data_IF_881053147098
#
_entry.id   IF_881053147098
#
_cell.length_a   1.000
_cell.length_b   1.000
_cell.length_c   1.000
_cell.angle_alpha   90.00
_cell.angle_beta   90.00
_cell.angle_gamma   90.00
#
_symmetry.space_group_name_H-M   'P 1'
#
loop_
_entity.id
_entity.type
_entity.pdbx_description
1 polymer ?
#
# COMPACT_ATOMS: atom_id res chain seq x y z
N UNK A 1 -25.01 67.90 -6.43
CA UNK A 1 -25.16 67.53 -5.98
C UNK A 1 -25.04 65.81 -6.55
N UNK A 2 -25.12 65.79 -6.63
CA UNK A 2 -24.31 64.92 -6.76
C UNK A 2 -23.96 63.29 -6.52
N UNK A 3 -24.11 62.75 -6.71
CA UNK A 3 -23.38 61.90 -6.12
C UNK A 3 -23.24 60.61 -6.58
N UNK A 4 -22.62 60.77 -6.46
CA UNK A 4 -22.15 59.04 -7.18
C UNK A 4 -21.98 58.57 -6.70
N UNK A 5 -21.87 57.76 -6.63
CA UNK A 5 -21.90 56.08 -6.52
C UNK A 5 -21.02 55.64 -6.87
N UNK A 6 -20.88 54.97 -6.64
CA UNK A 6 -20.36 54.31 -6.74
C UNK A 6 -20.16 52.81 -7.10
N UNK A 7 -20.07 52.34 -7.44
CA UNK A 7 -20.47 51.18 -7.43
C UNK A 7 -19.26 50.03 -6.64
N UNK A 8 -19.64 49.32 -6.99
CA UNK A 8 -18.74 48.97 -5.79
C UNK A 8 -18.64 47.59 -6.87
N UNK A 9 -17.81 47.79 -7.07
CA UNK A 9 -17.68 46.54 -7.51
C UNK A 9 -17.38 45.49 -7.17
N UNK A 10 -17.57 45.16 -6.72
CA UNK A 10 -17.46 44.15 -6.13
C UNK A 10 -17.00 42.96 -6.65
N UNK A 11 -16.91 42.69 -7.09
CA UNK A 11 -16.15 41.82 -6.81
C UNK A 11 -16.21 40.80 -7.05
N UNK A 12 -16.02 40.24 -6.31
CA UNK A 12 -15.94 39.27 -6.72
C UNK A 12 -16.02 38.57 -6.79
N UNK A 13 -15.15 37.91 -7.08
CA UNK A 13 -14.24 37.17 -7.66
C UNK A 13 -14.40 36.00 -7.14
N UNK A 14 -13.97 34.83 -7.03
CA UNK A 14 -14.18 33.95 -6.41
C UNK A 14 -14.02 33.12 -7.09
N UNK A 15 -13.40 32.95 -6.76
CA UNK A 15 -13.04 32.01 -7.14
C UNK A 15 -12.96 30.85 -6.82
N UNK A 16 -13.22 30.24 -6.72
CA UNK A 16 -13.65 29.48 -7.01
C UNK A 16 -12.33 28.41 -6.72
N UNK A 17 -11.88 28.14 -6.73
CA UNK A 17 -11.47 27.46 -6.97
C UNK A 17 -12.03 26.13 -6.94
N UNK A 18 -11.49 25.91 -6.92
CA UNK A 18 -12.22 24.60 -6.83
C UNK A 18 -11.12 23.61 -6.70
N UNK A 19 -10.93 22.78 -6.60
CA UNK A 19 -10.36 22.47 -6.59
C UNK A 19 -9.94 21.30 -6.58
N UNK A 20 -9.69 21.11 -6.98
CA UNK A 20 -9.64 19.93 -7.54
C UNK A 20 -9.37 19.19 -6.65
N UNK A 21 -9.20 18.47 -6.17
CA UNK A 21 -9.21 17.76 -5.21
C UNK A 21 -8.50 16.51 -5.69
N UNK A 22 -8.06 16.20 -6.26
CA UNK A 22 -7.49 15.45 -6.28
C UNK A 22 -7.34 14.03 -5.24
N UNK A 23 -8.16 13.49 -5.16
CA UNK A 23 -8.15 12.81 -4.32
C UNK A 23 -7.33 11.47 -4.65
N UNK A 24 -6.08 11.78 -4.90
CA UNK A 24 -5.42 10.88 -4.70
C UNK A 24 -5.79 9.49 -4.44
N UNK A 25 -5.79 8.89 -4.65
CA UNK A 25 -5.53 7.61 -3.68
C UNK A 25 -4.49 7.78 -3.49
N UNK A 26 -4.17 8.14 -2.84
CA UNK A 26 -3.00 7.72 -1.92
C UNK A 26 -2.53 6.63 -2.04
N UNK A 27 -1.14 6.33 -2.52
CA UNK A 27 -0.51 5.35 -2.70
C UNK A 27 -0.66 4.98 -0.95
N UNK A 28 -0.88 3.97 -0.52
CA UNK A 28 -0.71 4.15 1.09
C UNK A 28 0.58 4.13 1.61
N UNK A 29 0.79 5.02 2.57
CA UNK A 29 2.34 5.93 2.93
C UNK A 29 2.60 4.76 3.79
N UNK A 30 1.22 3.94 4.76
CA UNK A 30 2.11 3.10 5.41
C UNK A 30 2.34 1.58 4.64
N UNK A 31 2.46 1.32 3.56
CA UNK A 31 2.79 0.53 2.74
C UNK A 31 4.11 0.89 2.48
N UNK A 32 3.95 1.40 1.68
CA UNK A 32 5.12 1.79 0.87
C UNK A 32 6.77 1.94 1.81
N UNK A 33 6.97 1.96 2.74
CA UNK A 33 8.15 1.26 3.41
C UNK A 33 8.41 -0.03 2.86
N UNK A 34 7.58 -0.86 3.06
CA UNK A 34 7.50 -1.97 2.46
C UNK A 34 7.57 -2.46 1.33
N UNK A 35 7.34 -1.79 0.31
CA UNK A 35 7.33 -2.13 -0.82
C UNK A 35 9.01 -2.58 -1.52
N UNK A 36 8.85 -3.60 -2.63
CA UNK A 36 9.80 -4.51 -3.12
C UNK A 36 9.45 -5.72 -3.06
N UNK A 37 11.00 -6.45 -3.56
CA UNK A 37 10.59 -8.23 -4.11
C UNK A 37 11.32 -8.91 -2.48
N UNK A 38 10.16 -9.55 -2.14
CA UNK A 38 10.86 -10.51 -1.27
C UNK A 38 10.68 -11.98 -2.00
N UNK A 39 11.57 -12.43 -1.08
CA UNK A 39 11.00 -14.10 -1.28
C UNK A 39 10.57 -14.39 0.44
N UNK A 40 9.74 -15.56 0.58
CA UNK A 40 8.93 -16.19 1.54
C UNK A 40 9.98 -17.36 2.32
N UNK A 41 10.17 -17.51 3.42
CA UNK A 41 10.91 -18.58 4.11
C UNK A 41 12.10 -19.39 3.90
N UNK A 42 12.95 -18.44 2.74
CA UNK A 42 14.16 -18.41 2.44
C UNK A 42 14.48 -16.61 2.12
N UNK A 43 16.01 -17.45 2.44
CA UNK A 43 16.36 -15.94 1.71
C UNK A 43 16.86 -15.55 0.58
N UNK A 44 16.79 -14.37 -0.02
CA UNK A 44 16.67 -14.33 -1.65
C UNK A 44 17.91 -14.26 -2.04
N UNK A 45 18.14 -15.10 -2.94
CA UNK A 45 19.80 -15.07 -3.60
C UNK A 45 19.97 -13.89 -4.62
N UNK A 46 19.08 -12.92 -4.60
CA UNK A 46 19.65 -12.21 -5.84
C UNK A 46 19.68 -12.13 -7.22
N UNK A 47 20.40 -13.41 -7.39
CA UNK A 47 21.07 -13.66 -8.86
C UNK A 47 19.53 -13.98 -9.75
N UNK A 48 18.40 -14.41 -9.39
CA UNK A 48 17.10 -14.53 -10.56
C UNK A 48 17.02 -15.73 -10.65
N UNK A 49 17.89 -16.41 -9.62
CA UNK A 49 17.13 -18.29 -9.30
C UNK A 49 16.35 -18.42 -8.17
N UNK A 50 16.07 -17.13 -7.47
CA UNK A 50 14.80 -17.87 -6.89
C UNK A 50 13.67 -18.37 -7.30
N UNK A 51 13.46 -19.25 -6.78
CA UNK A 51 11.84 -20.28 -7.19
C UNK A 51 10.83 -18.94 -7.32
N UNK A 52 9.60 -19.19 -8.49
CA UNK A 52 8.71 -18.38 -8.22
C UNK A 52 7.83 -18.76 -7.19
N UNK A 53 7.88 -20.14 -6.72
CA UNK A 53 6.64 -20.20 -5.78
C UNK A 53 7.06 -19.48 -4.29
N UNK A 54 8.30 -18.88 -4.29
CA UNK A 54 9.00 -18.42 -3.20
C UNK A 54 8.53 -16.76 -3.60
N UNK A 55 8.70 -15.98 -4.62
CA UNK A 55 8.35 -14.89 -4.72
C UNK A 55 7.51 -14.32 -4.30
N UNK A 56 7.54 -12.79 -3.60
CA UNK A 56 6.64 -12.13 -3.54
C UNK A 56 6.90 -10.31 -3.70
N UNK A 57 5.55 -9.88 -4.09
CA UNK A 57 6.66 -8.19 -4.39
C UNK A 57 5.18 -7.53 -3.64
N UNK A 58 5.78 -6.81 -2.93
CA UNK A 58 4.89 -5.53 -2.38
C UNK A 58 4.70 -4.45 -2.50
N UNK A 59 3.32 -3.99 -3.29
CA UNK A 59 3.56 -2.44 -3.80
C UNK A 59 2.61 -1.54 -2.70
N UNK A 60 1.97 -0.41 -2.41
CA UNK A 60 1.55 0.26 -2.05
C UNK A 60 -0.03 0.01 -2.69
N UNK A 61 -0.33 -0.90 -3.59
CA UNK A 61 -1.43 -1.15 -4.07
C UNK A 61 -1.96 -2.51 -3.80
N UNK A 62 -0.99 -3.61 -3.70
CA UNK A 62 -1.32 -4.92 -3.70
C UNK A 62 -0.02 -5.71 -3.72
N UNK A 63 -0.47 -7.01 -3.28
CA UNK A 63 0.83 -8.16 -2.67
C UNK A 63 0.42 -8.64 -4.20
N UNK A 64 1.48 -9.43 -4.61
CA UNK A 64 1.36 -10.23 -5.54
C UNK A 64 2.54 -11.62 -5.19
N UNK A 65 2.00 -12.64 -5.60
CA UNK A 65 2.40 -13.98 -4.90
C UNK A 65 2.38 -15.27 -6.71
N UNK A 66 3.06 -15.87 -6.10
CA UNK A 66 2.50 -16.80 -7.42
C UNK A 66 1.06 -17.79 -6.95
N UNK A 67 -0.12 -17.50 -6.02
CA UNK A 67 -0.81 -17.98 -5.55
C UNK A 67 -2.24 -17.46 -5.61
N UNK A 68 -1.64 -15.73 -5.73
CA UNK A 68 -2.66 -14.75 -6.04
C UNK A 68 -2.56 -13.74 -5.94
N UNK A 69 -3.58 -12.34 -6.01
CA UNK A 69 -3.19 -11.00 -6.00
C UNK A 69 -3.71 -10.14 -5.16
N UNK A 70 -3.06 -9.89 -4.15
CA UNK A 70 -4.41 -8.98 -3.22
C UNK A 70 -4.35 -7.73 -3.11
N UNK A 71 -5.10 -7.44 -3.19
CA UNK A 71 -5.53 -6.15 -3.06
C UNK A 71 -5.54 -4.76 -2.28
N UNK A 72 -4.46 -4.23 -1.70
CA UNK A 72 -4.49 -2.93 -0.47
C UNK A 72 -5.80 -2.76 -0.64
N UNK A 73 -6.96 -2.77 0.49
CA UNK A 73 -8.31 -2.02 0.95
C UNK A 73 -7.60 -0.59 1.28
N UNK A 74 -7.35 -1.05 2.16
CA UNK A 74 -6.62 0.01 3.21
C UNK A 74 -5.85 -0.56 4.57
N UNK A 75 -4.59 0.34 4.81
CA UNK A 75 -3.97 -0.50 6.28
C UNK A 75 -3.42 0.94 7.40
N UNK A 76 -3.11 0.70 7.89
CA UNK A 76 -3.16 1.43 9.41
C UNK A 76 -2.02 1.38 10.10
N UNK A 77 -0.85 2.00 10.79
CA UNK A 77 0.19 1.41 11.97
C UNK A 77 -0.32 0.90 12.91
N UNK A 78 0.44 -0.03 13.70
CA UNK A 78 0.19 -0.24 14.71
C UNK A 78 1.10 -0.55 15.66
N UNK A 79 2.22 0.33 15.79
CA UNK A 79 3.34 0.49 16.50
C UNK A 79 4.38 0.29 15.71
N UNK A 80 5.51 -1.19 15.49
CA UNK A 80 6.16 -0.95 14.47
C UNK A 80 5.03 -2.01 13.45
N UNK A 81 3.98 -2.21 13.56
CA UNK A 81 3.52 -3.42 12.18
C UNK A 81 2.74 -1.79 11.59
N UNK A 82 2.42 -2.60 10.57
CA UNK A 82 1.13 -2.45 9.73
C UNK A 82 0.16 -3.19 9.59
N UNK A 83 -0.83 -2.98 9.88
CA UNK A 83 -2.33 -3.68 9.19
C UNK A 83 -2.57 -3.43 7.97
N UNK A 84 -2.84 -4.39 7.46
CA UNK A 84 -3.38 -4.07 5.96
C UNK A 84 -4.73 -4.77 5.79
N UNK A 85 -6.00 -4.44 5.46
CA UNK A 85 -7.30 -4.82 5.02
C UNK A 85 -7.10 -4.92 4.04
N UNK A 86 -7.57 -6.38 2.98
CA UNK A 86 -6.69 -6.82 1.77
C UNK A 86 -8.32 -7.47 0.87
N UNK A 87 -8.28 -7.39 -0.17
CA UNK A 87 -9.11 -8.36 -0.83
C UNK A 87 -8.20 -9.31 -1.95
N UNK A 88 -8.01 -10.43 -1.87
CA UNK A 88 -7.11 -11.14 -2.27
C UNK A 88 -7.81 -12.04 -3.54
N UNK A 89 -7.24 -12.52 -4.69
CA UNK A 89 -7.83 -13.09 -5.63
C UNK A 89 -7.48 -14.03 -6.06
N UNK A 90 -7.88 -15.50 -5.54
CA UNK A 90 -6.98 -16.63 -5.83
C UNK A 90 -8.10 -17.72 -6.68
N UNK A 91 -7.15 -18.54 -7.00
CA UNK A 91 -8.26 -19.67 -8.35
C UNK A 91 -9.36 -20.08 -7.44
N UNK A 92 -9.02 -20.28 -6.15
CA UNK A 92 -10.44 -20.78 -5.40
C UNK A 92 -11.70 -19.72 -5.47
N UNK A 93 -11.69 -18.29 -5.95
CA UNK A 93 -12.37 -17.25 -5.31
C UNK A 93 -11.62 -16.38 -4.87
N UNK A 94 -12.18 -14.82 -4.54
CA UNK A 94 -12.11 -13.83 -3.95
C UNK A 94 -12.26 -14.14 -2.63
N UNK A 95 -11.01 -13.41 -1.37
CA UNK A 95 -11.14 -13.95 -0.24
C UNK A 95 -11.04 -12.52 0.39
N UNK A 96 -11.54 -11.89 1.50
CA UNK A 96 -11.20 -10.71 2.07
C UNK A 96 -10.48 -11.28 3.43
N UNK A 97 -9.65 -10.86 3.73
CA UNK A 97 -8.32 -10.89 4.78
C UNK A 97 -7.86 -9.08 5.43
N UNK A 98 -7.17 -10.08 6.14
CA UNK A 98 -6.79 -9.07 7.34
C UNK A 98 -5.24 -9.22 7.21
N UNK A 99 -3.84 -8.25 6.85
CA UNK A 99 -2.54 -8.84 7.27
C UNK A 99 -1.91 -8.01 7.88
N UNK A 100 -1.08 -8.84 8.59
CA UNK A 100 -0.19 -7.90 9.67
C UNK A 100 1.45 -7.85 8.77
N UNK A 101 1.82 -6.80 8.70
CA UNK A 101 3.04 -7.06 8.07
C UNK A 101 4.08 -6.51 9.76
N UNK A 102 5.24 -6.88 9.84
CA UNK A 102 6.42 -6.63 11.07
C UNK A 102 7.54 -6.63 10.80
N UNK A 103 7.74 -5.50 10.27
CA UNK A 103 9.67 -5.19 10.05
C UNK A 103 10.49 -5.44 11.07
N UNK A 104 11.50 -6.31 10.48
CA UNK A 104 12.44 -6.52 11.74
C UNK A 104 13.94 -5.69 11.02
N UNK A 105 15.01 -5.15 11.95
CA UNK A 105 16.29 -4.81 11.84
C UNK A 105 17.00 -5.58 11.16
N UNK A 106 17.20 -6.82 10.67
CA UNK A 106 17.61 -8.09 10.06
C UNK A 106 16.94 -7.56 8.53
N UNK A 107 16.54 -6.77 7.61
CA UNK A 107 15.88 -6.41 6.53
C UNK A 107 14.82 -7.64 6.24
N UNK A 108 14.10 -8.08 7.31
CA UNK A 108 13.01 -9.65 7.17
C UNK A 108 11.57 -8.52 7.35
N UNK A 109 10.46 -9.11 7.10
CA UNK A 109 9.81 -8.63 7.24
C UNK A 109 8.54 -10.08 7.81
N UNK A 110 8.20 -9.89 8.82
CA UNK A 110 7.43 -11.23 9.39
C UNK A 110 5.66 -10.77 8.78
N UNK A 111 4.86 -11.72 7.92
CA UNK A 111 3.82 -11.50 7.09
C UNK A 111 2.73 -12.33 8.18
N UNK A 112 1.57 -12.09 8.82
CA UNK A 112 1.04 -13.01 9.48
C UNK A 112 -0.31 -12.24 9.04
N UNK A 113 -1.35 -13.43 9.22
CA UNK A 113 -2.63 -13.12 8.72
C UNK A 113 -3.54 -13.07 9.81
N UNK A 114 -4.89 -12.33 9.81
CA UNK A 114 -5.30 -12.19 11.37
C UNK A 114 -5.58 -13.48 11.78
N UNK A 115 -5.85 -14.74 11.03
CA UNK A 115 -6.48 -15.88 12.15
C UNK A 115 -5.27 -16.87 12.35
N UNK A 116 -3.97 -15.95 11.60
CA UNK A 116 -2.81 -16.86 12.04
C UNK A 116 -2.74 -18.28 11.65
N UNK A 117 -3.38 -18.33 10.72
CA UNK A 117 -3.43 -19.77 9.84
C UNK A 117 -2.51 -19.91 9.13
N UNK A 118 -1.41 -18.37 8.26
CA UNK A 118 -0.45 -18.46 7.20
C UNK A 118 0.52 -17.51 8.19
N UNK A 119 1.82 -18.14 8.15
CA UNK A 119 2.54 -17.44 8.51
C UNK A 119 3.81 -17.19 8.64
N UNK A 120 4.71 -16.38 7.27
CA UNK A 120 6.13 -16.06 6.48
C UNK A 120 7.08 -15.49 7.67
N UNK A 121 7.99 -15.80 6.75
CA UNK A 121 9.35 -14.33 6.67
C UNK A 121 9.72 -14.17 5.40
N UNK A 122 9.23 -12.96 5.21
CA UNK A 122 9.72 -12.37 3.64
C UNK A 122 11.33 -11.70 4.03
N UNK A 123 12.03 -12.18 3.19
CA UNK A 123 13.62 -11.81 2.62
C UNK A 123 13.19 -10.60 1.69
N UNK A 124 14.15 -9.45 1.94
CA UNK A 124 14.18 -8.41 1.15
C UNK A 124 14.71 -9.24 0.02
N UNK A 125 14.54 -8.82 -1.31
CA UNK A 125 15.50 -8.63 -2.13
C UNK A 125 16.72 -7.66 -3.15
N UNK A 126 17.50 -7.66 -2.95
CA UNK A 126 17.98 -6.75 -3.37
C UNK A 126 17.81 -5.62 -5.03
N UNK A 127 17.25 -4.56 -4.70
CA UNK A 127 16.86 -3.86 -6.05
C UNK A 127 17.93 -3.82 -7.08
N UNK A 128 17.95 -3.51 -8.01
CA UNK A 128 18.89 -4.40 -9.23
C UNK A 128 19.00 -2.25 -10.02
#
# INVERSE_FOLDING_TARGET
VFKIVRPVAGCGAFVLAALGISQATAADDNISPLAGSYTQNVACKGDGSDAPTAKVTISPQEIVSNVGVCTILDSRKDGASVLAHVECKFPSGPLMGDITFTPHPDNTVEFVDRDMTYKARLYRCPSK
#
